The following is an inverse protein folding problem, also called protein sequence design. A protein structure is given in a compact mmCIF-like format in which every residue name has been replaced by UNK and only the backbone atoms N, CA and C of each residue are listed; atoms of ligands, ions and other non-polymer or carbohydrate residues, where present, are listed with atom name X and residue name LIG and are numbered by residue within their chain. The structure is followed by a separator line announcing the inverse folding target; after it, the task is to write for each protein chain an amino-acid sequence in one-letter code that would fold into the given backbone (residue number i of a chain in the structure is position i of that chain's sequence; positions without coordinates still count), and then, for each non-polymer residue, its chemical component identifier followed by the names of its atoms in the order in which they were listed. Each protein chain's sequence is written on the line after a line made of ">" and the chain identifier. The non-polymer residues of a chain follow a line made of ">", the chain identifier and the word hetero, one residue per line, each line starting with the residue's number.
data_IF_895689239898
#
_entry.id   IF_895689239898
#
_cell.length_a   1.000
_cell.length_b   1.000
_cell.length_c   1.000
_cell.angle_alpha   90.00
_cell.angle_beta   90.00
_cell.angle_gamma   90.00
#
_symmetry.space_group_name_H-M   'P 1'
#
loop_
_entity.id
_entity.type
_entity.pdbx_description
1 polymer ?
2 polymer ?
3 polymer ?
4 non-polymer ?
5 water ?
#
loop_
_entity_poly.entity_id
_entity_poly.type
_entity_poly.pdbx_seq_one_letter_code
_entity_poly.pdbx_strand_id
2 'polydeoxyribonucleotide' '(DT)(DC)(DA)(DA)(DA)(DA)(DC)(DG)(DT)(DC)(DG)(DT)(DA)(DC)' ?
3 'polydeoxyribonucleotide' '(DG)(DA)(DC)(DG)(DT)(DT)(DT)(DT)(DG)(DA)' ?
#
# COMPACT_ATOMS: atom_id res chain seq x y z
N UNK A 1 -18.73 13.58 -16.10
CA UNK A 1 -17.54 13.30 -15.31
C UNK A 1 -17.77 13.54 -13.82
N UNK A 2 -17.74 12.47 -13.03
CA UNK A 2 -18.02 12.58 -11.60
C UNK A 2 -16.84 13.15 -10.82
N UNK A 3 -17.14 14.03 -9.86
CA UNK A 3 -16.11 14.61 -9.00
C UNK A 3 -16.01 13.80 -7.70
N UNK A 4 -14.83 13.30 -7.40
CA UNK A 4 -14.66 12.43 -6.25
C UNK A 4 -14.38 13.21 -4.96
N UNK A 5 -14.80 12.62 -3.85
CA UNK A 5 -14.55 13.18 -2.52
C UNK A 5 -13.04 13.26 -2.24
N UNK A 6 -12.62 14.37 -1.62
CA UNK A 6 -11.19 14.61 -1.40
C UNK A 6 -10.57 13.67 -0.36
N UNK A 7 -11.30 13.43 0.73
CA UNK A 7 -10.82 12.50 1.75
C UNK A 7 -10.67 11.07 1.22
N UNK A 8 -11.45 10.74 0.19
CA UNK A 8 -11.38 9.43 -0.44
C UNK A 8 -10.16 9.34 -1.34
N UNK A 9 -9.91 10.40 -2.11
CA UNK A 9 -8.76 10.45 -3.02
C UNK A 9 -7.44 10.43 -2.26
N UNK A 10 -7.40 11.09 -1.10
CA UNK A 10 -6.21 11.07 -0.25
C UNK A 10 -5.88 9.66 0.24
N UNK A 11 -6.86 8.99 0.83
CA UNK A 11 -6.67 7.60 1.26
C UNK A 11 -6.27 6.73 0.08
N UNK A 12 -7.00 6.85 -1.02
CA UNK A 12 -6.79 5.97 -2.16
C UNK A 12 -5.40 6.15 -2.76
N UNK A 13 -4.92 7.39 -2.79
CA UNK A 13 -3.58 7.66 -3.31
C UNK A 13 -2.50 6.99 -2.47
N UNK A 14 -2.70 7.00 -1.15
CA UNK A 14 -1.77 6.32 -0.26
C UNK A 14 -1.75 4.85 -0.56
N UNK A 15 -2.93 4.25 -0.61
CA UNK A 15 -3.05 2.81 -0.89
C UNK A 15 -2.40 2.48 -2.24
N UNK A 16 -2.68 3.31 -3.25
CA UNK A 16 -2.15 3.11 -4.59
C UNK A 16 -0.62 3.12 -4.64
N UNK A 17 -0.01 4.10 -3.97
CA UNK A 17 1.45 4.16 -3.89
C UNK A 17 1.98 2.88 -3.24
N UNK A 18 1.21 2.33 -2.31
CA UNK A 18 1.55 1.06 -1.71
C UNK A 18 1.33 -0.13 -2.64
N UNK A 19 0.05 -0.47 -2.87
CA UNK A 19 -0.28 -1.72 -3.55
C UNK A 19 -0.97 -1.53 -4.91
N UNK A 20 -1.04 -0.29 -5.39
CA UNK A 20 -1.62 -0.05 -6.70
C UNK A 20 -0.60 -0.13 -7.82
N UNK A 21 -1.06 0.06 -9.05
CA UNK A 21 -0.16 0.01 -10.20
C UNK A 21 -0.70 0.84 -11.34
N UNK A 22 0.15 1.69 -11.90
CA UNK A 22 -0.21 2.47 -13.06
C UNK A 22 0.59 1.98 -14.26
N UNK A 23 -0.09 1.26 -15.15
CA UNK A 23 0.56 0.46 -16.19
C UNK A 23 0.32 1.01 -17.59
N UNK A 24 1.36 1.03 -18.40
CA UNK A 24 1.23 1.34 -19.83
C UNK A 24 1.88 0.23 -20.64
N UNK A 25 1.16 -0.33 -21.60
CA UNK A 25 1.71 -1.41 -22.41
C UNK A 25 1.62 -1.16 -23.91
N UNK A 26 2.64 -1.60 -24.63
CA UNK A 26 2.57 -1.70 -26.08
C UNK A 26 2.33 -3.16 -26.39
N UNK A 27 1.11 -3.50 -26.82
CA UNK A 27 0.76 -4.90 -27.07
C UNK A 27 0.80 -5.24 -28.55
N UNK A 28 1.72 -6.15 -28.93
CA UNK A 28 1.79 -6.65 -30.30
C UNK A 28 0.45 -7.22 -30.72
N UNK A 29 -0.07 -6.78 -31.87
CA UNK A 29 -1.37 -7.22 -32.37
C UNK A 29 -1.51 -6.89 -33.84
N UNK A 30 -1.54 -7.92 -34.68
CA UNK A 30 -1.52 -7.75 -36.13
C UNK A 30 -2.69 -6.92 -36.67
N UNK A 31 -3.82 -6.97 -35.98
CA UNK A 31 -5.02 -6.29 -36.45
C UNK A 31 -5.03 -4.79 -36.12
N UNK A 32 -3.85 -4.18 -36.00
CA UNK A 32 -3.74 -2.72 -35.86
C UNK A 32 -2.84 -2.19 -36.97
N UNK A 33 -3.15 -1.00 -37.47
CA UNK A 33 -2.39 -0.38 -38.56
C UNK A 33 -0.89 -0.37 -38.27
N UNK A 34 -0.53 -0.05 -37.04
CA UNK A 34 0.87 -0.03 -36.63
C UNK A 34 1.26 -1.32 -35.91
N UNK A 35 0.44 -2.35 -36.10
CA UNK A 35 0.69 -3.69 -35.55
C UNK A 35 0.87 -3.72 -34.02
N UNK A 36 0.39 -2.68 -33.33
CA UNK A 36 0.43 -2.64 -31.88
C UNK A 36 -0.76 -1.90 -31.28
N UNK A 37 -1.12 -2.24 -30.05
CA UNK A 37 -2.15 -1.51 -29.31
C UNK A 37 -1.51 -0.74 -28.16
N UNK A 38 -1.87 0.54 -28.03
CA UNK A 38 -1.50 1.29 -26.84
C UNK A 38 -2.53 0.98 -25.76
N UNK A 39 -2.08 0.38 -24.68
CA UNK A 39 -2.97 0.00 -23.59
C UNK A 39 -2.56 0.66 -22.28
N UNK A 40 -3.53 1.22 -21.58
CA UNK A 40 -3.31 1.82 -20.26
C UNK A 40 -4.17 1.10 -19.24
N UNK A 41 -3.66 0.95 -18.02
CA UNK A 41 -4.40 0.26 -16.96
C UNK A 41 -4.11 0.87 -15.59
N UNK A 42 -5.17 1.23 -14.88
CA UNK A 42 -5.06 1.50 -13.45
C UNK A 42 -5.43 0.22 -12.74
N UNK A 43 -4.62 -0.17 -11.76
CA UNK A 43 -4.78 -1.46 -11.11
C UNK A 43 -4.50 -1.36 -9.62
N UNK A 44 -5.38 -1.93 -8.81
CA UNK A 44 -5.11 -2.08 -7.40
C UNK A 44 -5.24 -3.56 -7.04
N UNK A 45 -4.13 -4.15 -6.60
CA UNK A 45 -4.05 -5.57 -6.32
C UNK A 45 -4.27 -5.89 -4.84
N UNK A 46 -5.02 -6.95 -4.56
CA UNK A 46 -5.26 -7.38 -3.19
C UNK A 46 -5.68 -8.86 -3.08
N UNK A 47 -5.25 -9.50 -2.00
CA UNK A 47 -5.62 -10.87 -1.67
C UNK A 47 -7.13 -11.08 -1.79
N UNK A 48 -7.54 -12.21 -2.34
CA UNK A 48 -8.95 -12.46 -2.64
C UNK A 48 -9.86 -12.42 -1.39
N UNK A 49 -9.31 -12.83 -0.25
CA UNK A 49 -10.09 -12.80 1.00
C UNK A 49 -10.49 -11.38 1.40
N UNK A 50 -9.83 -10.39 0.82
CA UNK A 50 -10.16 -8.99 1.06
C UNK A 50 -10.73 -8.26 -0.18
N UNK A 51 -11.41 -8.98 -1.06
CA UNK A 51 -11.93 -8.36 -2.28
C UNK A 51 -13.11 -7.43 -2.00
N UNK A 52 -13.67 -7.54 -0.80
CA UNK A 52 -14.73 -6.62 -0.37
C UNK A 52 -14.23 -5.19 -0.42
N UNK A 53 -12.94 -5.01 -0.14
CA UNK A 53 -12.29 -3.71 -0.20
C UNK A 53 -12.24 -3.21 -1.63
N UNK A 54 -11.94 -4.11 -2.56
CA UNK A 54 -11.86 -3.76 -3.97
C UNK A 54 -13.25 -3.50 -4.55
N UNK A 55 -14.25 -4.21 -4.03
CA UNK A 55 -15.63 -4.01 -4.46
C UNK A 55 -16.10 -2.59 -4.10
N UNK A 56 -15.65 -2.09 -2.96
CA UNK A 56 -15.98 -0.73 -2.55
C UNK A 56 -15.34 0.31 -3.47
N UNK A 57 -14.20 -0.02 -4.08
CA UNK A 57 -13.61 0.87 -5.08
C UNK A 57 -14.50 0.96 -6.32
N UNK A 58 -15.05 -0.17 -6.76
CA UNK A 58 -15.97 -0.19 -7.88
C UNK A 58 -17.19 0.70 -7.61
N UNK A 59 -17.68 0.66 -6.37
CA UNK A 59 -18.86 1.42 -5.98
C UNK A 59 -18.60 2.93 -5.89
N UNK A 60 -17.43 3.30 -5.38
CA UNK A 60 -17.10 4.71 -5.15
C UNK A 60 -16.56 5.40 -6.40
N UNK A 61 -15.75 4.68 -7.17
CA UNK A 61 -15.22 5.21 -8.42
C UNK A 61 -16.32 5.25 -9.49
N UNK A 62 -17.28 4.33 -9.36
CA UNK A 62 -18.45 4.32 -10.23
C UNK A 62 -18.18 3.68 -11.58
N UNK A 63 -17.00 3.12 -11.74
CA UNK A 63 -16.60 2.55 -13.02
C UNK A 63 -15.42 1.60 -12.80
N UNK A 64 -15.31 0.58 -13.64
CA UNK A 64 -14.28 -0.43 -13.45
C UNK A 64 -14.87 -1.71 -12.88
N UNK A 65 -14.03 -2.73 -12.70
CA UNK A 65 -14.51 -4.02 -12.26
C UNK A 65 -13.43 -4.77 -11.48
N UNK A 66 -13.82 -5.85 -10.81
CA UNK A 66 -12.86 -6.66 -10.06
C UNK A 66 -12.69 -8.03 -10.69
N UNK A 67 -11.45 -8.47 -10.87
CA UNK A 67 -11.18 -9.79 -11.42
C UNK A 67 -10.41 -10.68 -10.45
N UNK A 68 -10.98 -11.84 -10.15
CA UNK A 68 -10.31 -12.83 -9.34
C UNK A 68 -9.59 -13.83 -10.23
N UNK A 69 -8.38 -14.23 -9.87
CA UNK A 69 -7.76 -15.35 -10.55
C UNK A 69 -7.42 -16.47 -9.58
N UNK A 70 -6.28 -16.36 -8.90
CA UNK A 70 -5.86 -17.39 -7.99
C UNK A 70 -6.26 -17.05 -6.58
N UNK A 71 -5.28 -16.71 -5.77
CA UNK A 71 -5.53 -16.28 -4.40
C UNK A 71 -5.54 -14.76 -4.35
N UNK A 72 -5.56 -14.12 -5.52
CA UNK A 72 -5.42 -12.67 -5.58
C UNK A 72 -6.44 -12.00 -6.52
N UNK A 73 -6.87 -10.80 -6.14
CA UNK A 73 -7.83 -10.05 -6.92
C UNK A 73 -7.25 -8.72 -7.38
N UNK A 74 -7.85 -8.12 -8.40
CA UNK A 74 -7.40 -6.84 -8.93
C UNK A 74 -8.57 -5.96 -9.31
N UNK A 75 -8.57 -4.72 -8.83
CA UNK A 75 -9.47 -3.72 -9.38
C UNK A 75 -8.84 -3.23 -10.67
N UNK A 76 -9.64 -3.21 -11.73
CA UNK A 76 -9.17 -2.82 -13.05
C UNK A 76 -9.97 -1.65 -13.59
N UNK A 77 -9.28 -0.57 -13.99
CA UNK A 77 -9.89 0.53 -14.74
C UNK A 77 -9.10 0.76 -16.03
N UNK A 78 -9.75 0.54 -17.17
CA UNK A 78 -9.07 0.64 -18.47
C UNK A 78 -9.70 1.63 -19.45
N UNK A 79 -11.00 1.89 -19.28
CA UNK A 79 -11.72 2.79 -20.18
C UNK A 79 -11.11 4.18 -20.17
N UNK A 80 -10.61 4.61 -21.32
CA UNK A 80 -9.81 5.82 -21.43
C UNK A 80 -10.44 7.09 -20.83
N UNK A 81 -11.74 7.31 -21.03
CA UNK A 81 -12.39 8.53 -20.49
C UNK A 81 -12.49 8.57 -18.96
N UNK A 82 -13.08 7.52 -18.33
CA UNK A 82 -13.12 7.57 -16.87
C UNK A 82 -11.74 7.49 -16.27
N UNK A 83 -10.81 6.80 -16.93
CA UNK A 83 -9.45 6.68 -16.43
C UNK A 83 -8.79 8.04 -16.41
N UNK A 84 -9.07 8.86 -17.43
CA UNK A 84 -8.52 10.21 -17.47
C UNK A 84 -9.16 11.10 -16.40
N UNK A 85 -10.45 10.95 -16.17
CA UNK A 85 -11.14 11.73 -15.14
C UNK A 85 -10.61 11.42 -13.75
N UNK A 86 -10.45 10.12 -13.47
CA UNK A 86 -10.01 9.64 -12.18
C UNK A 86 -8.57 10.04 -11.88
N UNK A 87 -7.66 9.73 -12.79
CA UNK A 87 -6.24 10.03 -12.57
C UNK A 87 -6.00 11.53 -12.47
N UNK A 88 -6.85 12.33 -13.11
CA UNK A 88 -6.75 13.78 -12.99
C UNK A 88 -6.96 14.21 -11.54
N UNK A 89 -7.93 13.59 -10.88
CA UNK A 89 -8.25 13.95 -9.51
C UNK A 89 -7.41 13.20 -8.48
N UNK A 90 -6.69 12.17 -8.92
CA UNK A 90 -5.87 11.38 -8.00
C UNK A 90 -4.41 11.84 -8.01
N UNK A 91 -3.95 12.27 -9.18
CA UNK A 91 -2.56 12.71 -9.39
C UNK A 91 -1.96 13.68 -8.35
N UNK A 92 -2.72 14.71 -7.93
CA UNK A 92 -2.13 15.65 -6.95
C UNK A 92 -1.68 15.00 -5.63
N UNK A 93 -2.33 13.91 -5.25
CA UNK A 93 -2.08 13.32 -3.94
C UNK A 93 -1.12 12.12 -3.99
N UNK A 94 -0.71 11.70 -5.18
CA UNK A 94 0.26 10.63 -5.33
C UNK A 94 1.65 11.14 -5.01
N UNK A 95 2.47 10.29 -4.39
CA UNK A 95 3.86 10.64 -4.07
C UNK A 95 4.87 9.75 -4.77
N UNK A 96 4.56 8.46 -4.86
CA UNK A 96 5.50 7.51 -5.44
C UNK A 96 5.24 7.26 -6.93
N UNK A 97 4.01 7.52 -7.37
CA UNK A 97 3.61 7.18 -8.74
C UNK A 97 2.97 8.35 -9.46
N UNK A 98 3.28 9.57 -9.01
CA UNK A 98 2.72 10.76 -9.61
C UNK A 98 3.13 10.93 -11.09
N UNK A 99 4.42 10.76 -11.36
CA UNK A 99 4.95 10.94 -12.70
C UNK A 99 4.27 9.98 -13.69
N UNK A 100 4.07 8.74 -13.27
CA UNK A 100 3.40 7.74 -14.10
C UNK A 100 1.98 8.18 -14.45
N UNK A 101 1.24 8.64 -13.45
CA UNK A 101 -0.12 9.15 -13.65
C UNK A 101 -0.14 10.29 -14.65
N UNK A 102 0.86 11.17 -14.58
CA UNK A 102 0.93 12.30 -15.49
C UNK A 102 1.28 11.87 -16.91
N UNK A 103 2.19 10.90 -17.04
CA UNK A 103 2.56 10.39 -18.35
C UNK A 103 1.36 9.70 -19.00
N UNK A 104 0.59 8.97 -18.21
CA UNK A 104 -0.63 8.32 -18.71
C UNK A 104 -1.63 9.35 -19.24
N UNK A 105 -1.91 10.36 -18.43
CA UNK A 105 -2.76 11.47 -18.85
C UNK A 105 -2.27 12.05 -20.16
N UNK A 106 -0.96 12.30 -20.24
CA UNK A 106 -0.32 12.86 -21.43
C UNK A 106 -0.53 11.92 -22.62
N UNK A 107 -0.39 10.62 -22.38
CA UNK A 107 -0.59 9.60 -23.41
C UNK A 107 -2.01 9.59 -23.97
N UNK A 108 -3.00 9.63 -23.06
CA UNK A 108 -4.41 9.56 -23.44
C UNK A 108 -4.83 10.74 -24.31
N UNK A 109 -4.35 11.93 -23.95
CA UNK A 109 -4.65 13.15 -24.70
C UNK A 109 -4.05 13.11 -26.10
N UNK A 110 -2.95 12.38 -26.25
CA UNK A 110 -2.27 12.29 -27.54
C UNK A 110 -2.57 10.98 -28.25
N UNK A 111 -3.59 10.26 -27.78
CA UNK A 111 -4.00 9.00 -28.39
C UNK A 111 -4.53 9.14 -29.82
N UNK A 112 -5.48 10.07 -30.06
CA UNK A 112 -5.94 10.19 -31.46
C UNK A 112 -4.83 10.60 -32.42
N UNK A 113 -3.88 11.42 -31.97
CA UNK A 113 -2.75 11.82 -32.80
C UNK A 113 -1.81 10.65 -33.08
N UNK A 114 -1.79 9.68 -32.17
CA UNK A 114 -0.90 8.54 -32.26
C UNK A 114 -1.22 7.61 -33.44
N UNK A 115 -2.47 7.62 -33.88
CA UNK A 115 -2.89 6.77 -34.99
C UNK A 115 -2.60 7.39 -36.36
N UNK A 116 -2.48 8.71 -36.40
CA UNK A 116 -2.34 9.45 -37.65
C UNK A 116 -0.99 9.21 -38.34
N UNK A 117 0.11 9.45 -37.63
CA UNK A 117 1.45 9.30 -38.19
C UNK A 117 2.31 8.35 -37.37
N UNK A 118 3.18 7.58 -38.05
CA UNK A 118 4.09 6.63 -37.41
C UNK A 118 5.10 7.32 -36.49
N UNK A 119 5.44 8.57 -36.79
CA UNK A 119 6.40 9.32 -35.98
C UNK A 119 5.82 9.64 -34.62
N UNK A 120 4.55 10.05 -34.61
CA UNK A 120 3.86 10.35 -33.36
C UNK A 120 3.60 9.09 -32.54
N UNK A 121 3.27 8.00 -33.22
CA UNK A 121 3.02 6.75 -32.54
C UNK A 121 4.27 6.25 -31.84
N UNK A 122 5.43 6.47 -32.46
CA UNK A 122 6.69 6.05 -31.88
C UNK A 122 7.04 6.87 -30.65
N UNK A 123 6.81 8.18 -30.74
CA UNK A 123 7.09 9.09 -29.63
C UNK A 123 6.21 8.80 -28.42
N UNK A 124 4.96 8.40 -28.66
CA UNK A 124 4.07 8.06 -27.55
C UNK A 124 4.52 6.75 -26.90
N UNK A 125 5.02 5.82 -27.72
CA UNK A 125 5.63 4.60 -27.22
C UNK A 125 6.84 4.91 -26.34
N UNK A 126 7.54 5.99 -26.69
CA UNK A 126 8.66 6.48 -25.88
C UNK A 126 8.20 6.86 -24.46
N UNK A 127 7.00 7.42 -24.36
CA UNK A 127 6.45 7.78 -23.06
C UNK A 127 6.09 6.54 -22.27
N UNK A 128 5.65 5.50 -22.98
CA UNK A 128 5.35 4.23 -22.32
C UNK A 128 6.63 3.66 -21.70
N UNK A 129 7.74 3.82 -22.41
CA UNK A 129 9.04 3.43 -21.88
C UNK A 129 9.35 4.15 -20.56
N UNK A 130 8.99 5.43 -20.49
CA UNK A 130 9.28 6.25 -19.31
C UNK A 130 8.49 5.79 -18.08
N UNK A 131 7.25 5.37 -18.31
CA UNK A 131 6.41 4.83 -17.26
C UNK A 131 7.01 3.51 -16.75
N UNK A 132 7.43 2.66 -17.69
CA UNK A 132 8.03 1.40 -17.33
C UNK A 132 9.30 1.60 -16.52
N UNK A 133 10.08 2.62 -16.87
CA UNK A 133 11.33 2.90 -16.19
C UNK A 133 11.10 3.32 -14.74
N UNK A 134 9.96 3.96 -14.49
CA UNK A 134 9.63 4.47 -13.15
C UNK A 134 8.99 3.41 -12.26
N UNK A 135 8.32 2.43 -12.87
CA UNK A 135 7.78 1.31 -12.13
C UNK A 135 8.89 0.32 -11.82
N UNK A 136 8.59 -0.66 -10.96
CA UNK A 136 9.53 -1.73 -10.68
C UNK A 136 9.43 -2.80 -11.77
N UNK A 137 9.96 -2.46 -12.94
CA UNK A 137 9.80 -3.28 -14.14
C UNK A 137 10.77 -4.47 -14.16
N UNK A 138 10.25 -5.66 -14.43
CA UNK A 138 11.06 -6.88 -14.41
C UNK A 138 10.94 -7.73 -15.66
N UNK A 139 9.72 -7.85 -16.19
CA UNK A 139 9.47 -8.77 -17.31
C UNK A 139 9.01 -8.08 -18.60
N UNK A 140 9.45 -6.84 -18.82
CA UNK A 140 9.04 -6.11 -20.00
C UNK A 140 9.68 -6.65 -21.27
N UNK A 141 8.90 -6.75 -22.33
CA UNK A 141 9.34 -7.35 -23.58
C UNK A 141 9.23 -6.39 -24.76
N UNK A 142 8.09 -5.71 -24.87
CA UNK A 142 7.82 -4.85 -26.01
C UNK A 142 8.05 -3.37 -25.72
N UNK A 143 9.11 -2.80 -26.29
CA UNK A 143 9.44 -1.40 -26.11
C UNK A 143 9.20 -0.59 -27.38
N UNK A 144 9.52 0.69 -27.34
CA UNK A 144 9.37 1.55 -28.50
C UNK A 144 10.36 1.12 -29.58
N UNK A 145 11.43 0.45 -29.18
CA UNK A 145 12.40 -0.07 -30.12
C UNK A 145 11.80 -1.21 -30.93
N UNK A 146 11.02 -2.05 -30.25
CA UNK A 146 10.30 -3.13 -30.91
C UNK A 146 9.37 -2.56 -31.97
N UNK A 147 8.70 -1.47 -31.61
CA UNK A 147 7.80 -0.78 -32.53
C UNK A 147 8.56 -0.18 -33.70
N UNK A 148 9.74 0.37 -33.42
CA UNK A 148 10.54 1.00 -34.47
C UNK A 148 11.05 -0.01 -35.49
N UNK A 149 11.28 -1.24 -35.03
CA UNK A 149 11.72 -2.31 -35.92
C UNK A 149 10.56 -2.84 -36.77
N UNK A 150 9.33 -2.58 -36.32
CA UNK A 150 8.16 -3.03 -37.04
C UNK A 150 7.67 -1.96 -38.02
N UNK A 151 7.86 -0.70 -37.68
CA UNK A 151 7.40 0.39 -38.55
C UNK A 151 8.27 0.59 -39.79
N UNK A 152 8.86 -0.49 -40.29
CA UNK A 152 9.73 -0.45 -41.47
C UNK A 152 9.43 -1.60 -42.43
N UNK B 1 1.24 16.47 23.59
CA UNK B 1 1.31 15.49 22.50
C UNK B 1 1.25 16.15 21.14
N UNK B 2 2.02 15.62 20.19
CA UNK B 2 2.06 16.18 18.84
C UNK B 2 0.78 15.91 18.07
N UNK B 3 0.20 16.96 17.47
CA UNK B 3 -1.02 16.84 16.69
C UNK B 3 -0.66 16.65 15.23
N UNK B 4 -1.32 15.72 14.56
CA UNK B 4 -0.99 15.45 13.16
C UNK B 4 -2.01 16.03 12.20
N UNK B 5 -1.53 16.53 11.07
CA UNK B 5 -2.41 17.05 10.05
C UNK B 5 -3.31 15.95 9.49
N UNK B 6 -4.58 16.28 9.31
CA UNK B 6 -5.60 15.31 8.88
C UNK B 6 -5.32 14.73 7.49
N UNK B 7 -4.95 15.59 6.55
CA UNK B 7 -4.67 15.13 5.19
C UNK B 7 -3.45 14.21 5.15
N UNK B 8 -2.45 14.53 5.97
CA UNK B 8 -1.28 13.67 6.13
C UNK B 8 -1.70 12.29 6.63
N UNK B 9 -2.59 12.26 7.61
CA UNK B 9 -3.08 11.01 8.19
C UNK B 9 -3.89 10.17 7.21
N UNK B 10 -4.68 10.84 6.38
CA UNK B 10 -5.53 10.14 5.42
C UNK B 10 -4.68 9.42 4.37
N UNK B 11 -3.70 10.11 3.80
CA UNK B 11 -2.79 9.48 2.85
C UNK B 11 -2.07 8.31 3.54
N UNK B 12 -1.46 8.61 4.68
CA UNK B 12 -0.65 7.63 5.39
C UNK B 12 -1.46 6.40 5.79
N UNK B 13 -2.71 6.61 6.22
CA UNK B 13 -3.57 5.49 6.58
C UNK B 13 -3.76 4.57 5.37
N UNK B 14 -3.86 5.16 4.18
CA UNK B 14 -3.97 4.39 2.96
C UNK B 14 -2.72 3.57 2.69
N UNK B 15 -1.56 4.22 2.79
CA UNK B 15 -0.29 3.57 2.49
C UNK B 15 0.02 2.49 3.53
N UNK B 16 -0.43 2.71 4.76
CA UNK B 16 -0.25 1.73 5.82
C UNK B 16 -1.11 0.49 5.54
N UNK B 17 -2.36 0.71 5.16
CA UNK B 17 -3.25 -0.40 4.80
C UNK B 17 -2.65 -1.23 3.67
N UNK B 18 -1.87 -0.56 2.82
CA UNK B 18 -1.19 -1.23 1.72
C UNK B 18 0.12 -1.91 2.09
N UNK B 19 1.14 -1.14 2.48
CA UNK B 19 2.46 -1.70 2.74
C UNK B 19 2.89 -1.64 4.21
N UNK B 20 2.01 -1.16 5.08
CA UNK B 20 2.35 -1.08 6.48
C UNK B 20 2.03 -2.36 7.24
N UNK B 21 2.34 -2.36 8.53
CA UNK B 21 2.03 -3.49 9.37
C UNK B 21 1.88 -3.06 10.83
N UNK B 22 0.88 -3.61 11.48
CA UNK B 22 0.68 -3.38 12.90
C UNK B 22 0.93 -4.70 13.62
N UNK B 23 2.09 -4.79 14.28
CA UNK B 23 2.60 -6.07 14.78
C UNK B 23 2.58 -6.13 16.30
N UNK B 24 2.06 -7.24 16.83
CA UNK B 24 2.07 -7.46 18.27
C UNK B 24 2.67 -8.83 18.57
N UNK B 25 3.74 -8.86 19.36
CA UNK B 25 4.47 -10.10 19.60
C UNK B 25 4.65 -10.43 21.07
N UNK B 26 4.71 -11.72 21.38
CA UNK B 26 5.08 -12.19 22.72
C UNK B 26 6.46 -12.83 22.63
N UNK B 27 7.49 -12.05 22.95
CA UNK B 27 8.86 -12.50 22.76
C UNK B 27 9.38 -13.25 23.97
N UNK B 28 9.78 -14.52 23.77
CA UNK B 28 10.31 -15.33 24.87
C UNK B 28 11.67 -14.79 25.33
N UNK B 29 11.74 -14.36 26.58
CA UNK B 29 12.95 -13.80 27.17
C UNK B 29 12.95 -14.06 28.67
N UNK B 30 14.01 -14.68 29.18
CA UNK B 30 14.09 -15.09 30.58
C UNK B 30 14.23 -13.93 31.55
N UNK B 31 14.63 -12.76 31.05
CA UNK B 31 14.87 -11.61 31.91
C UNK B 31 13.60 -11.01 32.49
N UNK B 32 12.46 -11.29 31.85
CA UNK B 32 11.18 -10.75 32.30
C UNK B 32 10.56 -11.65 33.36
N UNK B 33 9.67 -11.08 34.19
CA UNK B 33 9.02 -11.82 35.27
C UNK B 33 8.23 -13.03 34.76
N UNK B 34 7.46 -12.82 33.71
CA UNK B 34 6.63 -13.88 33.16
C UNK B 34 7.31 -14.53 31.95
N UNK B 35 8.63 -14.35 31.86
CA UNK B 35 9.46 -14.99 30.85
C UNK B 35 9.13 -14.59 29.42
N UNK B 36 8.38 -13.51 29.26
CA UNK B 36 7.96 -13.07 27.93
C UNK B 36 7.90 -11.54 27.86
N UNK B 37 8.30 -10.98 26.73
CA UNK B 37 8.16 -9.55 26.51
C UNK B 37 6.97 -9.26 25.63
N UNK B 38 6.14 -8.31 26.06
CA UNK B 38 5.06 -7.79 25.22
C UNK B 38 5.60 -6.67 24.35
N UNK B 39 5.64 -6.92 23.04
CA UNK B 39 6.26 -5.99 22.11
C UNK B 39 5.28 -5.56 21.02
N UNK B 40 5.06 -4.25 20.91
CA UNK B 40 4.23 -3.67 19.85
C UNK B 40 5.12 -2.95 18.85
N UNK B 41 4.73 -2.99 17.59
CA UNK B 41 5.51 -2.36 16.53
C UNK B 41 4.65 -1.89 15.38
N UNK B 42 4.78 -0.61 15.03
CA UNK B 42 4.19 -0.07 13.81
C UNK B 42 5.27 -0.05 12.73
N UNK B 43 5.00 -0.72 11.61
CA UNK B 43 6.01 -0.91 10.58
C UNK B 43 5.52 -0.39 9.23
N UNK B 44 6.42 0.21 8.46
CA UNK B 44 6.15 0.51 7.05
C UNK B 44 7.36 0.08 6.23
N UNK B 45 7.14 -0.89 5.33
CA UNK B 45 8.22 -1.48 4.55
C UNK B 45 8.28 -0.86 3.16
N UNK B 46 9.50 -0.71 2.62
CA UNK B 46 9.67 -0.22 1.25
C UNK B 46 11.07 -0.54 0.71
N UNK B 47 11.14 -0.80 -0.59
CA UNK B 47 12.39 -1.03 -1.33
C UNK B 47 13.39 0.07 -1.01
N UNK B 48 14.64 -0.31 -0.77
CA UNK B 48 15.66 0.63 -0.30
C UNK B 48 15.93 1.79 -1.26
N UNK B 49 15.65 1.60 -2.55
CA UNK B 49 15.83 2.70 -3.50
C UNK B 49 14.80 3.81 -3.25
N UNK B 50 13.73 3.47 -2.52
CA UNK B 50 12.72 4.45 -2.14
C UNK B 50 12.79 4.75 -0.65
N UNK B 51 13.98 4.59 -0.08
CA UNK B 51 14.25 4.86 1.34
C UNK B 51 13.83 6.27 1.75
N UNK B 52 14.09 7.25 0.89
CA UNK B 52 13.80 8.65 1.16
C UNK B 52 12.35 8.85 1.61
N UNK B 53 11.45 8.05 1.06
CA UNK B 53 10.04 8.12 1.38
C UNK B 53 9.86 7.84 2.87
N UNK B 54 10.61 6.87 3.38
CA UNK B 54 10.53 6.48 4.78
C UNK B 54 11.30 7.46 5.66
N UNK B 55 12.42 7.97 5.13
CA UNK B 55 13.16 9.00 5.85
C UNK B 55 12.29 10.24 6.02
N UNK B 56 11.45 10.51 5.03
CA UNK B 56 10.48 11.60 5.11
C UNK B 56 9.50 11.37 6.26
N UNK B 57 8.99 10.14 6.37
CA UNK B 57 8.08 9.75 7.46
C UNK B 57 8.61 10.10 8.84
N UNK B 58 9.89 9.81 9.09
CA UNK B 58 10.51 10.11 10.38
C UNK B 58 10.38 11.60 10.70
N UNK B 59 10.66 12.43 9.70
CA UNK B 59 10.59 13.88 9.87
C UNK B 59 9.16 14.36 10.14
N UNK B 60 8.19 13.70 9.49
CA UNK B 60 6.79 14.12 9.61
C UNK B 60 6.15 13.59 10.88
N UNK B 61 6.38 12.32 11.18
CA UNK B 61 5.88 11.73 12.43
C UNK B 61 6.64 12.32 13.62
N UNK B 62 7.92 12.64 13.41
CA UNK B 62 8.74 13.25 14.44
C UNK B 62 9.35 12.26 15.41
N UNK B 63 9.17 10.98 15.15
CA UNK B 63 9.65 9.96 16.06
C UNK B 63 9.79 8.65 15.31
N UNK B 64 10.56 7.72 15.86
CA UNK B 64 10.81 6.47 15.17
C UNK B 64 12.06 6.58 14.32
N UNK B 65 12.34 5.54 13.55
CA UNK B 65 13.58 5.50 12.79
C UNK B 65 13.47 4.55 11.61
N UNK B 66 14.47 4.58 10.74
CA UNK B 66 14.50 3.73 9.56
C UNK B 66 15.68 2.78 9.63
N UNK B 67 15.45 1.51 9.30
CA UNK B 67 16.51 0.50 9.31
C UNK B 67 16.59 -0.19 7.95
N UNK B 68 17.81 -0.30 7.42
CA UNK B 68 18.04 -1.00 6.16
C UNK B 68 18.53 -2.41 6.40
N UNK B 69 17.97 -3.38 5.67
CA UNK B 69 18.57 -4.71 5.60
C UNK B 69 18.50 -5.24 4.19
N UNK B 70 19.55 -5.00 3.43
CA UNK B 70 19.61 -5.42 2.04
C UNK B 70 18.82 -4.49 1.15
N UNK B 71 17.97 -5.08 0.30
CA UNK B 71 17.20 -4.31 -0.66
C UNK B 71 15.86 -3.84 -0.09
N UNK B 72 15.71 -3.97 1.23
CA UNK B 72 14.46 -3.64 1.89
C UNK B 72 14.71 -2.70 3.07
N UNK B 73 13.91 -1.65 3.18
CA UNK B 73 14.00 -0.74 4.31
C UNK B 73 12.71 -0.72 5.11
N UNK B 74 12.82 -0.39 6.40
CA UNK B 74 11.63 -0.30 7.23
C UNK B 74 11.60 0.94 8.11
N UNK B 75 10.43 1.56 8.20
CA UNK B 75 10.18 2.54 9.24
C UNK B 75 9.64 1.79 10.45
N UNK B 76 10.23 2.04 11.62
CA UNK B 76 9.81 1.38 12.85
C UNK B 76 9.43 2.37 13.95
N UNK B 77 8.26 2.16 14.55
CA UNK B 77 7.86 2.90 15.74
C UNK B 77 7.56 1.90 16.85
N UNK B 78 8.45 1.85 17.85
CA UNK B 78 8.29 0.92 18.96
C UNK B 78 7.97 1.63 20.29
N UNK B 79 8.41 2.88 20.43
CA UNK B 79 8.21 3.63 21.67
C UNK B 79 6.74 3.70 22.03
N UNK B 80 6.39 3.09 23.16
CA UNK B 80 5.00 2.90 23.57
C UNK B 80 4.16 4.18 23.63
N UNK B 81 4.72 5.25 24.20
CA UNK B 81 3.96 6.50 24.31
C UNK B 81 3.68 7.23 22.98
N UNK B 82 4.72 7.49 22.15
CA UNK B 82 4.44 8.11 20.84
C UNK B 82 3.60 7.20 19.94
N UNK B 83 3.67 5.89 20.15
CA UNK B 83 2.90 4.95 19.35
C UNK B 83 1.41 5.10 19.65
N UNK B 84 1.08 5.22 20.93
CA UNK B 84 -0.31 5.37 21.33
C UNK B 84 -0.89 6.66 20.76
N UNK B 85 -0.09 7.73 20.79
CA UNK B 85 -0.55 9.01 20.27
C UNK B 85 -0.75 8.96 18.76
N UNK B 86 0.21 8.36 18.06
CA UNK B 86 0.16 8.22 16.62
C UNK B 86 -1.04 7.38 16.21
N UNK B 87 -1.12 6.16 16.73
CA UNK B 87 -2.19 5.24 16.37
C UNK B 87 -3.58 5.77 16.71
N UNK B 88 -3.68 6.56 17.77
CA UNK B 88 -4.96 7.15 18.16
C UNK B 88 -5.52 8.06 17.06
N UNK B 89 -4.63 8.78 16.38
CA UNK B 89 -5.03 9.72 15.35
C UNK B 89 -5.16 9.06 14.00
N UNK B 90 -4.37 8.02 13.75
CA UNK B 90 -4.39 7.31 12.48
C UNK B 90 -5.60 6.39 12.35
N UNK B 91 -5.91 5.69 13.44
CA UNK B 91 -6.99 4.69 13.49
C UNK B 91 -8.33 5.04 12.81
N UNK B 92 -8.81 6.29 12.94
CA UNK B 92 -10.10 6.57 12.27
C UNK B 92 -10.06 6.43 10.75
N UNK B 93 -8.89 6.52 10.15
CA UNK B 93 -8.79 6.51 8.69
C UNK B 93 -8.34 5.18 8.11
N UNK B 94 -8.05 4.22 8.98
CA UNK B 94 -7.69 2.86 8.55
C UNK B 94 -8.93 2.04 8.17
N UNK B 95 -8.79 1.17 7.17
CA UNK B 95 -9.88 0.32 6.72
C UNK B 95 -9.54 -1.16 6.84
N UNK B 96 -8.29 -1.51 6.55
CA UNK B 96 -7.87 -2.91 6.58
C UNK B 96 -7.23 -3.29 7.90
N UNK B 97 -6.59 -2.33 8.55
CA UNK B 97 -5.86 -2.59 9.78
C UNK B 97 -6.37 -1.76 10.95
N UNK B 98 -7.64 -1.40 10.91
CA UNK B 98 -8.25 -0.59 11.96
C UNK B 98 -8.46 -1.39 13.24
N UNK B 99 -8.90 -2.64 13.10
CA UNK B 99 -9.16 -3.50 14.26
C UNK B 99 -7.88 -3.75 15.04
N UNK B 100 -6.84 -4.17 14.34
CA UNK B 100 -5.55 -4.43 14.97
C UNK B 100 -4.94 -3.18 15.57
N UNK B 101 -5.20 -2.03 14.95
CA UNK B 101 -4.75 -0.75 15.51
C UNK B 101 -5.33 -0.54 16.89
N UNK B 102 -6.66 -0.64 16.98
CA UNK B 102 -7.37 -0.42 18.24
C UNK B 102 -7.05 -1.44 19.31
N UNK B 103 -6.78 -2.67 18.89
CA UNK B 103 -6.34 -3.70 19.84
C UNK B 103 -5.00 -3.33 20.45
N UNK B 104 -4.10 -2.80 19.62
CA UNK B 104 -2.80 -2.30 20.10
C UNK B 104 -2.98 -1.20 21.14
N UNK B 105 -3.92 -0.29 20.91
CA UNK B 105 -4.19 0.80 21.84
C UNK B 105 -4.68 0.28 23.19
N UNK B 106 -5.38 -0.85 23.19
CA UNK B 106 -5.88 -1.43 24.43
C UNK B 106 -4.77 -2.13 25.20
N UNK B 107 -3.89 -2.81 24.48
CA UNK B 107 -2.74 -3.46 25.12
C UNK B 107 -1.87 -2.44 25.83
N UNK B 108 -1.54 -1.36 25.12
CA UNK B 108 -0.72 -0.29 25.68
C UNK B 108 -1.32 0.29 26.95
N UNK B 109 -2.65 0.44 26.97
CA UNK B 109 -3.35 0.97 28.12
C UNK B 109 -3.37 -0.01 29.30
N UNK B 110 -3.22 -1.30 28.99
CA UNK B 110 -3.28 -2.32 30.04
C UNK B 110 -1.91 -2.89 30.38
N UNK B 111 -0.87 -2.44 29.67
CA UNK B 111 0.50 -2.88 29.93
C UNK B 111 0.90 -2.78 31.41
N UNK B 112 0.73 -1.60 32.04
CA UNK B 112 1.16 -1.53 33.45
C UNK B 112 0.42 -2.49 34.37
N UNK B 113 -0.91 -2.61 34.22
CA UNK B 113 -1.67 -3.50 35.10
C UNK B 113 -1.46 -4.98 34.73
N UNK B 114 -0.84 -5.22 33.58
CA UNK B 114 -0.58 -6.58 33.13
C UNK B 114 0.72 -7.13 33.74
N UNK B 115 1.47 -6.27 34.40
CA UNK B 115 2.72 -6.68 35.05
C UNK B 115 2.48 -7.05 36.50
N UNK B 116 1.22 -6.99 36.93
CA UNK B 116 0.88 -7.20 38.33
C UNK B 116 0.42 -8.64 38.61
N UNK B 117 -0.49 -9.14 37.80
CA UNK B 117 -0.96 -10.52 37.95
C UNK B 117 -0.69 -11.31 36.68
N UNK B 118 -0.37 -12.60 36.82
CA UNK B 118 -0.12 -13.46 35.65
C UNK B 118 -1.40 -13.74 34.88
N UNK B 119 -2.55 -13.51 35.50
CA UNK B 119 -3.84 -13.73 34.85
C UNK B 119 -4.20 -12.59 33.89
N UNK B 120 -3.90 -11.36 34.29
CA UNK B 120 -4.14 -10.20 33.45
C UNK B 120 -3.15 -10.18 32.29
N UNK B 121 -1.92 -10.62 32.55
CA UNK B 121 -0.91 -10.77 31.52
C UNK B 121 -1.40 -11.74 30.44
N UNK B 122 -2.00 -12.85 30.88
CA UNK B 122 -2.54 -13.83 29.94
C UNK B 122 -3.71 -13.26 29.15
N UNK B 123 -4.51 -12.41 29.79
CA UNK B 123 -5.64 -11.76 29.12
C UNK B 123 -5.13 -10.83 28.03
N UNK B 124 -4.05 -10.12 28.31
CA UNK B 124 -3.44 -9.24 27.31
C UNK B 124 -2.81 -10.05 26.18
N UNK B 125 -2.16 -11.16 26.51
CA UNK B 125 -1.57 -12.05 25.52
C UNK B 125 -2.61 -12.55 24.50
N UNK B 126 -3.84 -12.72 24.95
CA UNK B 126 -4.92 -13.15 24.04
C UNK B 126 -5.31 -12.04 23.09
N UNK B 127 -5.10 -10.79 23.52
CA UNK B 127 -5.34 -9.64 22.65
C UNK B 127 -4.35 -9.62 21.51
N UNK B 128 -3.12 -10.08 21.76
CA UNK B 128 -2.15 -10.14 20.68
C UNK B 128 -2.45 -11.32 19.73
N UNK B 129 -3.12 -12.34 20.26
CA UNK B 129 -3.57 -13.46 19.42
C UNK B 129 -4.58 -12.95 18.39
N UNK B 130 -5.45 -12.06 18.82
CA UNK B 130 -6.48 -11.50 17.94
C UNK B 130 -5.83 -10.67 16.85
N UNK B 131 -4.76 -9.97 17.19
CA UNK B 131 -4.05 -9.15 16.22
C UNK B 131 -3.38 -10.02 15.15
N UNK B 132 -2.71 -11.09 15.58
CA UNK B 132 -2.05 -11.98 14.65
C UNK B 132 -3.07 -12.70 13.75
N UNK B 133 -4.29 -12.82 14.24
CA UNK B 133 -5.35 -13.49 13.48
C UNK B 133 -5.84 -12.57 12.37
N UNK B 134 -5.97 -11.29 12.68
CA UNK B 134 -6.41 -10.29 11.72
C UNK B 134 -5.35 -10.04 10.66
N UNK B 135 -4.10 -10.35 10.99
CA UNK B 135 -2.99 -10.21 10.06
C UNK B 135 -2.85 -11.45 9.18
N UNK B 136 -2.02 -11.33 8.14
CA UNK B 136 -1.72 -12.48 7.29
C UNK B 136 -0.56 -13.26 7.89
N UNK B 137 -0.84 -13.92 9.02
CA UNK B 137 0.20 -14.57 9.82
C UNK B 137 0.56 -15.94 9.26
N UNK B 138 1.84 -16.17 9.03
CA UNK B 138 2.29 -17.39 8.37
C UNK B 138 3.43 -18.08 9.12
N UNK B 139 4.14 -17.36 9.97
CA UNK B 139 5.29 -17.93 10.67
C UNK B 139 5.29 -17.63 12.18
N UNK B 140 4.12 -17.68 12.79
CA UNK B 140 3.99 -17.35 14.21
C UNK B 140 4.24 -18.55 15.10
N UNK B 141 5.02 -18.35 16.17
CA UNK B 141 5.40 -19.43 17.08
C UNK B 141 4.88 -19.25 18.51
N UNK B 142 5.19 -18.11 19.13
CA UNK B 142 4.80 -17.88 20.51
C UNK B 142 3.42 -17.26 20.63
N UNK B 143 2.45 -18.02 21.14
CA UNK B 143 1.09 -17.51 21.33
C UNK B 143 0.78 -17.44 22.81
N UNK B 144 -0.45 -17.04 23.15
CA UNK B 144 -0.87 -16.98 24.53
C UNK B 144 -0.88 -18.37 25.15
N UNK B 145 -1.11 -19.38 24.32
CA UNK B 145 -1.14 -20.76 24.79
C UNK B 145 0.22 -21.21 25.30
N UNK B 146 1.28 -20.81 24.61
CA UNK B 146 2.63 -21.15 25.04
C UNK B 146 3.00 -20.37 26.30
N UNK B 147 2.44 -19.16 26.44
CA UNK B 147 2.62 -18.36 27.65
C UNK B 147 1.97 -19.06 28.83
N UNK B 148 0.79 -19.62 28.59
CA UNK B 148 0.03 -20.32 29.63
C UNK B 148 0.77 -21.56 30.12
N UNK B 149 1.47 -22.24 29.21
CA UNK B 149 2.26 -23.42 29.56
C UNK B 149 3.46 -23.08 30.45
N UNK B 150 4.02 -21.89 30.27
CA UNK B 150 5.20 -21.47 31.02
C UNK B 150 4.82 -20.94 32.41
N UNK B 151 3.63 -20.38 32.53
CA UNK B 151 3.16 -19.86 33.82
C UNK B 151 2.74 -20.95 34.81
N UNK B 152 3.07 -22.21 34.48
CA UNK B 152 2.77 -23.34 35.35
C UNK B 152 4.03 -24.07 35.77
#
# INVERSE_FOLDING_TARGET
>A
NTKYNKEFLLYLAGFVDGDGSIIAQIKPNQSYKFKHQLSLTFQVTQKTQRRWFLDKLVDEIGVGYVRDRGSVSNYILSEIKPLHNFLTQLQPFLKLKQKQANLVLKIIEQLPSAKESPDKFLEVCTWVDQIAALNDSKTRKTTSETVRAVLD
>B
NTKYNKEFLLYLAGFVDGDGSIIAQIKPNQSYKFKHQLSLTFQVTQKTQRRWFLDKLVDEIGVGYVRDRGSVSNYILSEIKPLHNFLTQLQPFLKLKQKQANLVLKIIEQLPSAKESPDKFLEVCTWVDQIAALNDSKTRKTTSETVRAVLD
#
